data_IF_603305395333
#
_entry.id   IF_603305395333
#
_cell.length_a   1.000
_cell.length_b   1.000
_cell.length_c   1.000
_cell.angle_alpha   90.00
_cell.angle_beta   90.00
_cell.angle_gamma   90.00
#
_symmetry.space_group_name_H-M   'P 1'
#
loop_
_entity.id
_entity.type
_entity.pdbx_description
1 polymer ?
#
# COMPACT_ATOMS: atom_id res chain seq x y z
N UNK A 1 4.59 -6.84 -0.67
CA UNK A 1 5.18 -7.59 -2.01
C UNK A 1 5.54 -9.03 -2.27
N UNK A 2 5.61 -10.08 -0.63
CA UNK A 2 5.59 -11.27 -1.29
C UNK A 2 4.52 -11.97 -1.48
N UNK A 3 3.61 -10.88 -1.58
CA UNK A 3 1.91 -11.61 -1.71
C UNK A 3 1.72 -11.84 -3.02
N UNK A 4 1.98 -11.14 -3.99
CA UNK A 4 2.08 -10.88 -5.47
C UNK A 4 2.77 -12.06 -5.93
N UNK A 5 2.63 -12.47 -7.37
CA UNK A 5 3.02 -13.49 -8.02
C UNK A 5 4.36 -13.30 -8.62
N UNK A 6 5.05 -12.15 -8.64
CA UNK A 6 6.09 -12.16 -9.37
C UNK A 6 7.08 -10.93 -8.41
N UNK A 7 8.20 -11.00 -8.60
CA UNK A 7 9.16 -9.52 -8.00
C UNK A 7 10.33 -9.52 -8.86
N UNK A 8 10.68 -8.46 -9.26
CA UNK A 8 11.93 -8.27 -9.96
C UNK A 8 13.28 -7.95 -8.87
N UNK A 9 13.02 -8.11 -7.55
CA UNK A 9 13.79 -8.03 -6.94
C UNK A 9 14.70 -9.17 -6.19
N UNK A 10 16.16 -9.26 -6.75
CA UNK A 10 17.07 -10.04 -7.06
C UNK A 10 17.24 -11.50 -8.42
N UNK A 11 16.63 -10.27 -9.30
CA UNK A 11 16.21 -11.10 -10.44
C UNK A 11 14.78 -11.35 -10.53
N UNK A 12 14.43 -12.17 -11.42
CA UNK A 12 12.98 -12.77 -11.39
C UNK A 12 12.63 -13.69 -10.10
N UNK A 13 11.81 -13.45 -9.18
CA UNK A 13 11.17 -14.13 -8.15
C UNK A 13 10.31 -14.26 -7.47
N UNK A 14 9.72 -15.50 -7.64
CA UNK A 14 8.28 -15.66 -7.51
C UNK A 14 8.23 -15.68 -6.08
N UNK A 15 6.46 -14.57 -6.13
CA UNK A 15 5.89 -14.71 -4.84
C UNK A 15 4.79 -15.70 -4.53
N UNK A 16 4.03 -15.40 -3.45
CA UNK A 16 2.87 -16.26 -3.23
C UNK A 16 1.46 -16.70 -3.95
N UNK A 17 1.70 -15.47 -4.84
CA UNK A 17 0.93 -15.18 -5.84
C UNK A 17 -0.28 -15.07 -5.57
N UNK A 18 -0.73 -14.86 -4.02
CA UNK A 18 -2.47 -14.57 -3.56
C UNK A 18 -3.12 -13.21 -4.10
N UNK A 19 -2.43 -11.84 -4.85
CA UNK A 19 -2.28 -10.97 -5.14
C UNK A 19 -2.02 -11.01 -6.96
N UNK A 20 -2.78 -11.08 -8.00
CA UNK A 20 -2.22 -11.20 -9.27
C UNK A 20 -1.45 -9.50 -9.17
N UNK A 21 -0.67 -10.00 -10.02
CA UNK A 21 0.58 -8.94 -10.53
C UNK A 21 1.79 -8.95 -10.24
N UNK A 22 3.00 -7.77 -10.49
CA UNK A 22 3.90 -8.03 -10.28
C UNK A 22 4.79 -6.76 -9.13
N UNK A 23 6.10 -7.11 -8.50
CA UNK A 23 6.65 -6.45 -7.70
C UNK A 23 8.12 -5.88 -8.57
N UNK A 24 7.42 -4.13 -9.26
CA UNK A 24 9.14 -3.20 -9.80
C UNK A 24 9.59 -2.70 -9.55
N UNK A 25 10.69 -2.41 -9.61
CA UNK A 25 11.67 -1.40 -9.10
C UNK A 25 11.55 0.02 -9.43
N UNK A 26 11.41 0.83 -8.73
CA UNK A 26 11.58 2.20 -9.18
C UNK A 26 12.23 2.99 -10.21
N UNK A 27 13.68 2.13 -10.09
CA UNK A 27 14.47 2.61 -11.09
C UNK A 27 14.43 2.99 -12.57
N UNK A 28 13.05 1.90 -13.13
CA UNK A 28 12.55 1.84 -14.27
C UNK A 28 11.64 2.90 -14.42
N UNK A 29 11.52 3.53 -13.75
CA UNK A 29 9.84 4.79 -13.74
C UNK A 29 10.28 6.34 -13.15
N UNK A 30 10.04 7.15 -13.54
CA UNK A 30 9.91 8.82 -13.36
C UNK A 30 10.06 9.02 -12.24
N UNK A 31 10.60 8.58 -11.32
CA UNK A 31 9.93 8.67 -9.56
C UNK A 31 11.10 9.82 -8.63
N UNK A 32 10.85 10.59 -8.23
CA UNK A 32 11.38 11.66 -7.28
C UNK A 32 12.69 10.67 -6.38
N UNK A 33 12.06 9.58 -5.97
CA UNK A 33 13.43 8.98 -5.38
C UNK A 33 14.03 7.44 -5.32
N UNK A 34 14.82 6.83 -5.77
CA UNK A 34 15.53 5.27 -6.26
C UNK A 34 14.91 4.46 -5.13
N UNK A 35 15.26 5.11 -3.81
CA UNK A 35 15.07 3.93 -2.57
C UNK A 35 14.21 5.01 -1.78
N UNK A 36 12.79 5.28 -1.60
CA UNK A 36 11.40 5.81 -0.75
C UNK A 36 12.27 5.74 0.88
N UNK A 37 12.34 6.45 1.45
CA UNK A 37 12.43 6.82 2.80
C UNK A 37 12.07 7.84 3.51
N UNK A 38 10.98 7.69 4.18
CA UNK A 38 10.00 8.39 5.06
C UNK A 38 8.47 8.31 5.31
N UNK A 39 8.10 9.81 5.23
CA UNK A 39 6.60 9.78 5.17
C UNK A 39 5.74 9.99 4.12
N UNK A 40 4.84 9.55 3.66
CA UNK A 40 4.31 9.67 2.58
C UNK A 40 2.63 9.59 2.90
N UNK A 41 2.05 10.50 2.30
CA UNK A 41 0.39 10.15 2.51
C UNK A 41 -0.48 8.98 1.76
N UNK A 42 -1.28 8.47 1.93
CA UNK A 42 -2.02 7.67 1.04
C UNK A 42 -3.46 8.38 1.07
N UNK A 43 -3.91 8.18 -0.80
CA UNK A 43 -4.90 8.29 -1.11
C UNK A 43 -5.94 6.93 -0.58
N UNK A 44 -7.15 7.16 -0.22
CA UNK A 44 -8.06 6.10 0.27
C UNK A 44 -8.98 5.99 -1.21
N UNK A 45 -9.29 4.60 -1.09
CA UNK A 45 -9.99 4.31 -2.77
C UNK A 45 -11.38 4.22 -2.29
N UNK A 46 -12.31 4.80 -2.78
CA UNK A 46 -13.80 4.56 -2.35
C UNK A 46 -14.65 2.94 -2.45
N UNK A 47 -13.76 2.40 -3.37
CA UNK A 47 -14.69 1.13 -3.82
C UNK A 47 -14.12 -0.23 -2.77
N UNK A 48 -13.01 0.12 -2.20
CA UNK A 48 -12.20 -0.65 -1.27
C UNK A 48 -12.84 0.46 0.36
N UNK A 49 -13.73 0.27 1.04
CA UNK A 49 -14.00 0.44 2.11
C UNK A 49 -13.16 0.29 3.17
N UNK A 50 -11.79 0.30 3.65
CA UNK A 50 -10.88 0.04 4.73
C UNK A 50 -11.54 0.84 5.98
N UNK A 51 -12.36 2.08 5.76
CA UNK A 51 -12.64 2.82 7.07
C UNK A 51 -13.67 2.92 7.02
N UNK A 52 -14.69 2.91 8.21
CA UNK A 52 -16.13 2.96 7.76
C UNK A 52 -16.42 4.65 8.24
N UNK A 53 -15.81 4.79 9.39
CA UNK A 53 -15.83 6.29 9.92
C UNK A 53 -15.63 7.21 9.20
N UNK A 54 -16.28 7.94 8.31
CA UNK A 54 -15.95 9.36 7.52
C UNK A 54 -14.78 10.36 8.55
N UNK A 55 -14.91 10.33 9.70
CA UNK A 55 -14.10 11.46 10.64
C UNK A 55 -13.02 11.15 10.51
N UNK A 56 -12.78 9.49 10.64
CA UNK A 56 -11.01 8.95 10.71
C UNK A 56 -10.28 9.31 9.44
N UNK A 57 -11.14 8.58 8.61
CA UNK A 57 -10.85 8.58 6.89
C UNK A 57 -10.64 10.17 6.80
N UNK A 58 -10.92 10.78 7.15
CA UNK A 58 -11.07 12.25 6.65
C UNK A 58 -9.01 12.81 8.02
N UNK A 59 -9.00 12.19 8.54
CA UNK A 59 -8.04 12.48 9.27
C UNK A 59 -6.81 11.71 9.17
N UNK A 60 -7.15 10.58 8.40
CA UNK A 60 -5.80 9.82 7.65
C UNK A 60 -5.46 10.23 6.66
N UNK A 61 -6.60 10.83 6.26
CA UNK A 61 -5.83 11.08 4.50
C UNK A 61 -4.97 12.36 4.59
N UNK A 62 -5.34 13.25 5.79
CA UNK A 62 -4.24 14.47 6.25
C UNK A 62 -2.76 13.96 6.57
N UNK A 63 -2.65 12.59 7.27
CA UNK A 63 -1.41 11.91 7.79
C UNK A 63 -0.68 11.45 7.30
N UNK A 64 0.23 11.50 7.58
CA UNK A 64 1.58 10.59 6.90
C UNK A 64 1.90 9.36 7.49
N UNK A 65 2.42 8.87 6.87
CA UNK A 65 3.02 6.57 6.91
C UNK A 65 4.38 6.66 6.74
N UNK A 66 4.82 5.73 7.26
CA UNK A 66 6.36 5.84 6.88
C UNK A 66 6.60 4.35 6.45
N UNK A 67 7.41 4.98 5.19
CA UNK A 67 7.54 4.30 3.72
C UNK A 67 9.15 3.68 3.90
N UNK A 68 9.45 2.75 3.64
CA UNK A 68 11.15 2.16 3.40
C UNK A 68 11.06 1.23 2.17
N UNK A 69 10.81 1.75 0.74
CA UNK A 69 11.15 0.44 -0.06
C UNK A 69 11.85 1.39 -1.42
N UNK A 70 12.18 -0.02 -2.37
CA UNK A 70 12.98 0.37 -3.20
C UNK A 70 11.89 0.02 -4.73
N UNK A 71 10.95 -0.88 -4.54
CA UNK A 71 10.46 -2.04 -5.05
C UNK A 71 8.67 -1.60 -4.49
N UNK A 72 7.73 -1.33 -6.06
CA UNK A 72 5.99 -1.26 -5.78
C UNK A 72 5.60 -2.32 -6.81
N UNK A 73 4.35 -2.33 -6.07
CA UNK A 73 3.38 -4.10 -6.40
C UNK A 73 2.87 -2.60 -7.71
N UNK A 74 2.75 -3.47 -8.54
CA UNK A 74 1.46 -3.61 -9.65
C UNK A 74 0.85 -4.03 -9.86
N UNK A 75 -0.68 -3.84 -9.43
CA UNK A 75 -1.65 -4.75 -9.44
C UNK A 75 -2.30 -4.59 -11.08
N UNK A 76 -2.28 -5.86 -11.26
CA UNK A 76 -3.15 -6.38 -12.34
C UNK A 76 -4.56 -6.14 -12.44
N UNK A 77 -5.32 -6.07 -11.57
CA UNK A 77 -6.34 -5.64 -11.23
C UNK A 77 -6.63 -4.37 -10.22
N UNK A 78 -6.97 -3.60 -10.75
CA UNK A 78 -6.83 -1.87 -10.21
C UNK A 78 -7.98 -2.15 -8.89
N UNK A 79 -8.98 -3.20 -8.82
CA UNK A 79 -10.01 -2.99 -8.10
C UNK A 79 -9.82 -3.33 -6.60
N UNK A 80 -8.11 -4.20 -7.01
CA UNK A 80 -7.78 -4.67 -5.48
C UNK A 80 -7.25 -3.21 -4.76
N UNK A 81 -6.69 -2.42 -5.38
CA UNK A 81 -6.38 -1.05 -4.50
C UNK A 81 -6.96 -0.01 -4.06
N UNK A 82 -7.06 -0.25 -2.24
CA UNK A 82 -7.42 0.29 -1.37
C UNK A 82 -7.01 2.10 -1.30
N UNK A 83 -6.03 1.80 -1.52
CA UNK A 83 -4.90 2.67 -0.98
C UNK A 83 -3.84 3.06 -1.72
N UNK A 84 -3.08 4.34 -2.40
CA UNK A 84 -2.07 4.93 -3.44
C UNK A 84 -1.71 5.65 -2.53
N UNK A 85 -0.38 5.75 -3.24
CA UNK A 85 1.15 6.71 -2.74
C UNK A 85 2.00 7.78 -4.17
N UNK A 86 2.39 8.64 -3.99
CA UNK A 86 3.28 9.19 -4.66
C UNK A 86 4.34 9.08 -4.60
N UNK A 87 5.18 8.50 -5.24
CA UNK A 87 7.10 8.49 -5.58
C UNK A 87 7.15 9.63 -6.81
N UNK A 88 7.57 11.13 -6.47
CA UNK A 88 7.28 11.74 -7.78
C UNK A 88 6.18 11.99 -8.55
N UNK A 89 6.29 11.68 -9.59
CA UNK A 89 4.91 11.27 -11.03
C UNK A 89 4.22 9.99 -10.84
N UNK A 90 4.87 8.53 -10.26
CA UNK A 90 4.66 7.56 -10.20
C UNK A 90 3.27 7.57 -9.44
N UNK A 91 2.36 6.71 -9.58
CA UNK A 91 1.37 6.97 -8.39
C UNK A 91 1.59 5.18 -8.04
N UNK A 92 1.54 4.53 -7.14
CA UNK A 92 1.64 3.35 -7.34
C UNK A 92 0.54 3.11 -5.38
N UNK A 93 0.33 1.71 -6.02
CA UNK A 93 -0.73 1.12 -4.60
C UNK A 93 -0.27 0.77 -3.24
N UNK A 94 -0.48 1.73 -2.24
CA UNK A 94 0.38 1.81 -0.87
C UNK A 94 -0.82 0.45 0.08
N UNK A 95 -1.94 0.49 -0.15
CA UNK A 95 -2.82 -0.52 0.26
C UNK A 95 -3.37 -1.15 -0.68
N UNK A 96 -3.32 -2.42 -0.60
CA UNK A 96 -4.59 -3.55 -1.05
C UNK A 96 -4.78 -4.55 -0.33
N UNK A 97 -6.33 -4.92 -1.33
CA UNK A 97 -7.48 -5.71 -0.04
C UNK A 97 -7.75 -6.34 -1.46
N UNK A 98 -8.09 -7.66 -0.33
CA UNK A 98 -9.04 -8.81 -1.22
C UNK A 98 -9.54 -9.93 -0.29
N UNK A 99 -10.36 -10.17 -0.14
CA UNK A 99 -11.59 -10.99 0.47
C UNK A 99 -10.83 -10.02 2.07
N UNK A 100 -10.54 -11.51 3.02
CA UNK A 100 -10.24 -10.91 4.08
C UNK A 100 -8.74 -10.58 4.67
N UNK A 101 -8.01 -10.39 3.74
CA UNK A 101 -6.20 -9.74 3.39
C UNK A 101 -6.32 -8.61 3.12
N UNK A 102 -5.33 -7.65 3.94
CA UNK A 102 -5.38 -6.31 3.96
C UNK A 102 -3.53 -6.23 3.29
N UNK A 103 -3.01 -5.59 3.03
CA UNK A 103 -1.58 -5.66 3.06
C UNK A 103 -1.18 -4.63 2.65
N UNK A 104 -0.17 -3.58 3.35
CA UNK A 104 0.23 -2.18 3.38
C UNK A 104 1.57 -2.30 2.90
N UNK A 105 1.82 -1.35 2.28
CA UNK A 105 3.53 -1.31 1.24
C UNK A 105 4.14 -0.77 2.24
N UNK A 106 3.78 0.39 3.59
CA UNK A 106 4.21 1.25 4.68
C UNK A 106 3.51 0.64 5.78
N UNK A 107 5.26 0.98 6.91
CA UNK A 107 4.85 -0.12 8.15
C UNK A 107 3.73 0.94 8.93
N UNK A 108 2.84 0.19 8.95
CA UNK A 108 1.63 1.16 10.22
C UNK A 108 2.18 0.85 11.18
N UNK A 109 2.67 0.32 11.60
CA UNK A 109 3.13 0.27 13.47
C UNK A 109 4.38 0.63 14.07
N UNK A 110 4.75 1.61 12.43
CA UNK A 110 5.70 2.72 12.64
C UNK A 110 5.15 4.25 12.35
N UNK A 111 3.84 4.22 12.27
CA UNK A 111 3.31 5.27 11.46
C UNK A 111 3.06 6.06 12.98
N UNK A 112 3.13 5.59 14.25
CA UNK A 112 2.36 6.78 15.00
C UNK A 112 1.06 6.19 15.53
N UNK A 113 0.64 7.08 15.62
CA UNK A 113 -0.98 6.94 16.46
C UNK A 113 -1.93 6.95 15.12
N UNK A 114 -1.74 7.31 14.14
CA UNK A 114 -2.65 6.98 12.99
C UNK A 114 -2.35 6.20 12.21
N UNK A 115 -1.17 5.59 12.33
CA UNK A 115 -0.92 3.63 11.70
C UNK A 115 -1.25 3.04 12.63
N UNK A 116 -1.53 3.31 14.00
CA UNK A 116 -2.56 2.35 15.18
C UNK A 116 -3.89 2.08 14.96
N UNK A 117 -4.54 3.51 14.52
CA UNK A 117 -6.02 3.58 14.13
C UNK A 117 -6.17 2.68 12.81
N UNK A 118 -5.33 2.93 11.61
CA UNK A 118 -5.42 2.56 10.29
C UNK A 118 -5.20 0.71 10.25
N UNK A 119 -4.53 0.15 11.33
CA UNK A 119 -4.31 -0.85 11.73
C UNK A 119 -5.95 -1.82 12.04
N UNK A 120 -6.23 -0.79 13.11
CA UNK A 120 -7.26 -1.43 14.25
C UNK A 120 -8.68 -1.02 13.30
N UNK A 121 -8.76 -0.25 12.25
CA UNK A 121 -9.85 0.21 11.18
C UNK A 121 -10.04 -1.08 10.85
N UNK A 122 -8.25 -1.45 10.09
CA UNK A 122 -8.42 -2.47 8.70
C UNK A 122 -8.66 -3.75 9.35
N UNK A 123 -8.55 -4.23 10.44
CA UNK A 123 -8.94 -5.55 11.60
C UNK A 123 -10.03 -5.35 11.73
N UNK A 124 -10.62 -4.41 12.25
CA UNK A 124 -12.31 -4.43 12.33
C UNK A 124 -13.14 -4.50 10.91
N UNK A 125 -12.70 -3.90 9.84
CA UNK A 125 -12.91 -4.26 8.85
C UNK A 125 -13.11 -5.74 8.03
N UNK A 126 -12.10 -6.73 8.57
CA UNK A 126 -11.88 -7.86 7.86
C UNK A 126 -12.31 -8.49 8.70
N UNK A 127 -13.02 -8.93 10.26
CA UNK A 127 -13.50 -9.21 11.43
C UNK A 127 -14.67 -8.93 10.86
N UNK A 128 -15.30 -8.07 10.10
CA UNK A 128 -16.82 -7.70 10.07
C UNK A 128 -17.51 -8.56 8.51
#
# INVERSE_FOLDING_TARGET
>A
QLLFEESEEFGLTKGIGFFKGKVKNFNKFNVEKQTFIGWNRVKFKEKQILIQEKSIEKELLKSAFYFVHSFFVNCENKEIEAGTSFNGELNFPSIVKKDKVVAFQFHPEKSGNNGLILLKNAVKNILL
#
